data_IF_712173814271
#
_entry.id   IF_712173814271
#
_cell.length_a   1.000
_cell.length_b   1.000
_cell.length_c   1.000
_cell.angle_alpha   90.00
_cell.angle_beta   90.00
_cell.angle_gamma   90.00
#
_symmetry.space_group_name_H-M   'P 1'
#
loop_
_entity.id
_entity.type
_entity.pdbx_description
1 polymer ?
#
# COMPACT_ATOMS: atom_id res chain seq x y z
N UNK A 1 -12.43 -55.06 19.42
CA UNK A 1 -12.84 -53.85 19.27
C UNK A 1 -12.28 -52.93 17.90
N UNK A 2 -13.18 -52.97 17.04
CA UNK A 2 -12.33 -53.06 15.46
C UNK A 2 -12.61 -51.32 15.20
N UNK A 3 -11.28 -50.94 14.88
CA UNK A 3 -10.92 -49.58 14.42
C UNK A 3 -11.80 -48.86 13.20
N UNK A 4 -13.13 -48.80 12.58
CA UNK A 4 -13.38 -48.43 11.33
C UNK A 4 -12.58 -47.32 10.69
N UNK A 5 -11.67 -47.87 10.02
CA UNK A 5 -11.53 -47.33 8.80
C UNK A 5 -12.10 -45.95 8.08
N UNK A 6 -12.01 -45.04 8.09
CA UNK A 6 -12.34 -43.76 7.38
C UNK A 6 -12.31 -43.82 6.04
N UNK A 7 -13.10 -44.23 5.37
CA UNK A 7 -12.77 -43.67 3.70
C UNK A 7 -12.55 -42.36 3.32
N UNK A 8 -11.49 -41.96 2.62
CA UNK A 8 -10.86 -41.15 2.15
C UNK A 8 -11.05 -40.59 0.64
N UNK A 9 -12.34 -40.99 0.10
CA UNK A 9 -12.73 -40.90 -1.03
C UNK A 9 -13.63 -40.27 -1.42
N UNK A 10 -13.75 -38.90 -1.01
CA UNK A 10 -14.70 -37.84 -1.18
C UNK A 10 -14.80 -35.86 -1.06
N UNK A 11 -13.14 -35.44 -1.40
CA UNK A 11 -13.30 -34.13 -1.12
C UNK A 11 -12.66 -33.38 -2.88
N UNK A 12 -14.21 -33.61 -3.57
CA UNK A 12 -13.65 -32.53 -4.85
C UNK A 12 -14.01 -31.21 -4.52
N UNK A 13 -12.42 -30.34 -4.75
CA UNK A 13 -12.96 -28.84 -4.26
C UNK A 13 -13.43 -28.16 -5.28
N UNK A 14 -14.46 -27.39 -5.15
CA UNK A 14 -15.46 -26.75 -5.57
C UNK A 14 -15.04 -25.88 -7.20
N UNK A 15 -13.80 -25.62 -7.62
CA UNK A 15 -12.99 -25.08 -8.70
C UNK A 15 -12.26 -26.09 -9.76
N UNK A 16 -12.84 -26.23 -10.31
CA UNK A 16 -12.72 -26.95 -11.96
C UNK A 16 -11.85 -25.61 -12.46
N UNK A 17 -10.61 -26.29 -12.53
CA UNK A 17 -9.42 -25.14 -13.50
C UNK A 17 -9.78 -25.47 -14.70
N UNK A 18 -10.74 -24.10 -15.59
CA UNK A 18 -10.60 -24.11 -16.95
C UNK A 18 -9.37 -23.86 -17.18
N UNK A 19 -8.35 -24.28 -18.25
CA UNK A 19 -7.75 -23.95 -18.94
C UNK A 19 -8.45 -22.64 -19.98
N UNK A 20 -7.88 -21.71 -19.54
CA UNK A 20 -7.88 -20.55 -20.77
C UNK A 20 -6.90 -20.88 -22.30
N UNK A 21 -7.94 -21.55 -23.05
CA UNK A 21 -8.19 -21.44 -24.62
C UNK A 21 -8.99 -20.44 -24.88
N UNK A 22 -8.15 -19.07 -25.01
CA UNK A 22 -8.93 -17.74 -25.84
C UNK A 22 -7.44 -16.61 -26.02
N UNK A 23 -6.74 -16.64 -26.89
CA UNK A 23 -6.32 -15.58 -28.05
C UNK A 23 -6.79 -14.13 -27.10
N UNK A 24 -5.85 -13.47 -25.65
CA UNK A 24 -6.05 -12.43 -26.05
C UNK A 24 -6.57 -11.53 -27.09
N UNK A 25 -8.16 -11.09 -27.05
CA UNK A 25 -9.25 -9.94 -27.47
C UNK A 25 -8.01 -8.97 -27.28
N UNK A 26 -6.83 -8.18 -29.11
CA UNK A 26 -6.32 -7.45 -28.36
C UNK A 26 -6.80 -6.10 -28.16
N UNK A 27 -6.45 -5.68 -26.47
CA UNK A 27 -6.81 -4.80 -25.29
C UNK A 27 -6.36 -3.37 -26.48
N UNK A 28 -7.53 -2.71 -26.96
CA UNK A 28 -7.46 -1.34 -27.47
C UNK A 28 -6.38 -0.22 -26.63
N UNK A 29 -5.22 -0.58 -26.46
CA UNK A 29 -4.52 -0.03 -25.03
C UNK A 29 -4.31 1.80 -25.75
N UNK A 30 -5.51 1.99 -24.88
CA UNK A 30 -5.79 3.46 -24.26
C UNK A 30 -4.10 3.78 -23.70
N UNK A 31 -3.82 4.80 -24.97
CA UNK A 31 -2.82 5.67 -24.60
C UNK A 31 -2.76 6.13 -23.09
N UNK A 32 -1.59 5.71 -22.19
CA UNK A 32 -1.26 6.30 -21.03
C UNK A 32 -0.96 7.79 -21.15
N UNK A 33 -1.79 8.63 -20.20
CA UNK A 33 -0.91 9.98 -20.22
C UNK A 33 -0.73 10.02 -18.84
N UNK A 34 0.89 10.99 -19.16
CA UNK A 34 1.98 10.83 -17.21
C UNK A 34 1.88 12.43 -17.31
N UNK A 35 1.52 13.29 -16.33
CA UNK A 35 1.95 14.67 -16.15
C UNK A 35 2.68 14.69 -14.50
N UNK A 36 3.77 15.11 -14.79
CA UNK A 36 4.16 15.83 -13.37
C UNK A 36 3.51 17.38 -13.06
N UNK A 37 3.10 17.01 -11.57
CA UNK A 37 2.84 18.07 -11.00
C UNK A 37 3.53 19.14 -9.63
N UNK A 38 4.20 20.02 -9.58
CA UNK A 38 4.35 20.95 -8.42
C UNK A 38 3.41 20.97 -7.32
N UNK A 39 3.49 20.26 -5.62
CA UNK A 39 2.72 21.45 -4.96
C UNK A 39 3.55 21.63 -3.92
N UNK A 40 3.12 22.51 -2.95
CA UNK A 40 3.33 23.17 -1.76
C UNK A 40 3.45 21.94 -0.61
N UNK A 41 5.15 21.32 -0.44
CA UNK A 41 4.93 20.09 0.22
C UNK A 41 5.11 20.60 2.21
N UNK A 42 5.56 19.55 2.88
CA UNK A 42 5.57 19.97 4.24
C UNK A 42 6.97 21.34 4.43
N UNK A 43 8.09 20.87 4.27
CA UNK A 43 9.33 21.07 4.16
C UNK A 43 9.96 21.98 2.59
N UNK A 44 9.53 21.46 1.86
CA UNK A 44 9.78 21.55 -0.05
C UNK A 44 9.06 21.43 -0.52
N UNK A 45 8.99 22.15 -2.05
CA UNK A 45 7.60 21.56 -3.03
C UNK A 45 8.23 19.98 -3.27
N UNK A 46 7.06 19.28 -3.55
CA UNK A 46 7.07 18.23 -3.73
C UNK A 46 6.62 17.85 -5.08
N UNK A 47 6.76 16.73 -5.83
CA UNK A 47 6.20 16.06 -6.92
C UNK A 47 5.26 15.46 -7.36
N UNK A 48 4.11 15.03 -7.60
CA UNK A 48 2.82 14.62 -8.13
C UNK A 48 3.17 13.89 -9.04
N UNK A 49 3.10 12.26 -9.69
CA UNK A 49 3.13 12.32 -11.12
C UNK A 49 2.07 11.46 -11.12
N UNK A 50 1.28 12.06 -12.21
CA UNK A 50 -0.30 11.61 -12.46
C UNK A 50 -0.02 10.73 -13.78
N UNK A 51 -0.63 9.54 -13.63
CA UNK A 51 -0.93 8.58 -14.61
C UNK A 51 -2.49 7.86 -14.80
N UNK A 52 -3.21 8.34 -15.89
CA UNK A 52 -4.05 8.18 -16.28
C UNK A 52 -4.77 7.56 -17.66
N UNK A 53 -5.69 6.84 -17.80
CA UNK A 53 -6.28 6.50 -19.03
C UNK A 53 -6.79 7.74 -20.05
N UNK A 54 -6.63 8.20 -21.51
CA UNK A 54 -6.85 8.56 -21.60
C UNK A 54 -8.57 8.84 -21.74
N UNK A 55 -9.34 9.75 -22.03
CA UNK A 55 -10.54 10.21 -22.36
C UNK A 55 -11.82 9.77 -21.05
N UNK A 56 -11.18 9.23 -19.99
CA UNK A 56 -12.01 8.40 -18.75
C UNK A 56 -12.24 9.63 -17.61
N UNK A 57 -13.19 10.18 -17.03
CA UNK A 57 -13.36 10.93 -16.41
C UNK A 57 -13.98 10.47 -15.00
N UNK A 58 -14.26 11.33 -13.93
CA UNK A 58 -14.45 10.67 -12.68
C UNK A 58 -14.26 9.62 -11.66
N UNK A 59 -13.06 9.45 -12.38
CA UNK A 59 -12.19 8.10 -11.86
C UNK A 59 -12.18 8.29 -10.30
N UNK A 60 -12.05 7.45 -9.68
CA UNK A 60 -11.15 6.89 -8.34
C UNK A 60 -9.69 7.40 -8.45
N UNK A 61 -9.78 8.21 -7.50
CA UNK A 61 -8.08 8.24 -7.21
C UNK A 61 -6.99 7.28 -6.31
N UNK A 62 -6.08 6.88 -7.31
CA UNK A 62 -4.97 6.45 -5.84
C UNK A 62 -3.80 6.81 -5.92
N UNK A 63 -3.65 7.26 -4.46
CA UNK A 63 -2.11 7.95 -4.53
C UNK A 63 -1.40 6.70 -3.66
N UNK A 64 0.04 6.52 -4.63
CA UNK A 64 0.98 5.71 -4.49
C UNK A 64 2.36 6.36 -3.79
N UNK A 65 2.59 5.60 -2.77
CA UNK A 65 4.05 5.63 -2.29
C UNK A 65 5.08 4.62 -2.42
N UNK A 66 6.52 5.20 -2.56
CA UNK A 66 7.42 4.33 -3.17
C UNK A 66 8.07 4.03 -2.06
N UNK A 67 8.95 2.80 -2.16
CA UNK A 67 9.90 2.21 -1.02
C UNK A 67 10.62 3.34 -0.91
N UNK A 68 11.89 2.70 0.03
CA UNK A 68 13.05 2.95 0.42
C UNK A 68 12.91 3.48 1.38
N UNK A 69 12.71 3.02 2.88
CA UNK A 69 13.10 3.35 4.34
C UNK A 69 13.00 4.50 4.43
N UNK A 70 12.02 5.66 4.06
CA UNK A 70 12.05 6.87 4.09
C UNK A 70 13.40 7.93 4.08
N UNK A 71 14.53 7.08 3.37
CA UNK A 71 15.81 7.41 3.10
C UNK A 71 16.48 7.77 1.62
N UNK A 72 15.31 7.06 1.05
CA UNK A 72 16.00 6.55 -0.46
C UNK A 72 14.56 6.82 -1.29
N UNK A 73 14.58 6.39 -2.82
CA UNK A 73 13.54 6.22 -3.36
C UNK A 73 13.01 7.54 -4.69
N UNK A 74 12.52 6.92 -4.92
CA UNK A 74 11.47 7.89 -5.88
C UNK A 74 10.28 7.62 -6.43
N UNK A 75 9.98 8.72 -7.64
CA UNK A 75 8.40 8.50 -8.32
C UNK A 75 9.00 7.66 -9.73
N UNK A 76 10.45 7.55 -9.85
CA UNK A 76 10.93 7.29 -11.37
C UNK A 76 10.57 5.11 -10.72
N UNK A 77 11.32 4.87 -9.48
CA UNK A 77 11.28 3.79 -8.67
C UNK A 77 9.40 2.88 -8.76
N UNK A 78 8.85 4.09 -8.30
CA UNK A 78 7.64 3.65 -8.25
C UNK A 78 6.82 3.67 -9.74
N UNK A 79 7.70 3.76 -10.67
CA UNK A 79 6.62 4.04 -11.91
C UNK A 79 6.13 2.76 -12.44
N UNK A 80 6.80 1.42 -12.48
CA UNK A 80 6.27 -0.05 -12.80
C UNK A 80 4.54 -0.24 -11.92
N UNK A 81 5.00 -0.22 -10.54
CA UNK A 81 3.49 -0.40 -10.10
C UNK A 81 2.08 0.49 -10.19
N UNK A 82 3.08 1.84 -10.59
CA UNK A 82 1.94 3.17 -10.87
C UNK A 82 1.34 2.90 -12.30
N UNK A 83 2.28 2.93 -12.78
CA UNK A 83 1.73 2.22 -14.23
C UNK A 83 0.39 1.26 -14.49
N UNK A 84 0.78 -0.07 -13.82
CA UNK A 84 0.33 -0.73 -13.30
C UNK A 84 -1.02 -0.90 -13.33
N UNK A 85 -1.02 0.03 -11.82
CA UNK A 85 -2.43 0.59 -11.46
C UNK A 85 -3.24 1.30 -12.29
N UNK A 86 -2.43 2.39 -13.12
CA UNK A 86 -3.28 2.94 -13.79
C UNK A 86 -4.13 1.93 -15.21
N UNK A 87 -3.21 1.22 -15.64
CA UNK A 87 -3.83 -0.07 -16.58
C UNK A 87 -5.09 -0.88 -16.38
N UNK A 88 -4.62 -1.10 -15.02
CA UNK A 88 -5.51 -2.38 -14.54
C UNK A 88 -7.00 -2.02 -13.67
N UNK A 89 -6.68 -0.57 -13.27
CA UNK A 89 -7.68 -0.15 -12.26
C UNK A 89 -8.01 1.19 -13.14
N UNK A 90 -9.40 1.25 -13.24
CA UNK A 90 -9.79 2.25 -13.76
C UNK A 90 -9.77 3.80 -12.61
N UNK A 91 -8.86 4.21 -12.59
CA UNK A 91 -8.31 5.00 -11.63
C UNK A 91 -7.64 6.15 -12.13
N UNK A 92 -7.42 7.35 -11.39
CA UNK A 92 -6.41 8.03 -11.96
C UNK A 92 -5.30 8.00 -10.27
N UNK A 93 -4.12 7.31 -11.38
CA UNK A 93 -2.88 7.04 -9.94
C UNK A 93 -2.42 8.21 -9.80
N UNK A 94 -1.77 8.56 -8.60
CA UNK A 94 -1.00 10.02 -8.10
C UNK A 94 0.17 9.22 -7.29
N UNK A 95 1.56 9.41 -8.13
CA UNK A 95 2.59 8.93 -7.48
C UNK A 95 3.13 10.14 -6.69
N UNK A 96 3.52 9.92 -5.76
CA UNK A 96 3.99 11.02 -4.56
C UNK A 96 5.67 11.08 -4.10
N UNK A 97 6.46 12.05 -4.58
CA UNK A 97 7.52 12.41 -4.73
C UNK A 97 8.16 13.31 -3.18
N UNK A 98 7.74 12.41 -2.16
CA UNK A 98 7.65 11.96 -0.81
C UNK A 98 9.31 12.79 0.08
N UNK A 99 8.99 13.95 0.86
CA UNK A 99 10.66 14.48 1.77
C UNK A 99 10.94 12.99 2.27
N UNK A 100 12.47 13.15 1.93
CA UNK A 100 13.15 11.93 2.60
C UNK A 100 14.41 12.57 3.78
N UNK A 101 14.66 11.65 4.66
CA UNK A 101 15.13 11.58 5.56
C UNK A 101 16.77 11.42 5.39
N UNK A 102 17.79 11.88 6.08
CA UNK A 102 18.03 12.80 6.88
C UNK A 102 17.92 14.08 6.88
N UNK A 103 17.13 14.53 5.40
CA UNK A 103 17.58 15.78 5.38
C UNK A 103 15.78 16.08 5.36
N UNK A 104 14.74 15.95 5.74
CA UNK A 104 13.56 16.08 5.96
C UNK A 104 13.04 14.79 6.80
N UNK A 105 13.33 14.71 8.15
CA UNK A 105 12.82 13.55 9.15
C UNK A 105 11.09 13.56 9.53
N UNK A 106 10.63 12.81 9.92
CA UNK A 106 9.22 13.24 10.53
C UNK A 106 9.07 14.35 11.15
N UNK A 107 8.19 14.72 10.91
CA UNK A 107 7.38 14.59 10.35
C UNK A 107 6.94 14.50 9.17
N UNK A 108 8.16 14.89 8.42
CA UNK A 108 7.63 15.94 6.73
C UNK A 108 7.38 14.94 6.15
N UNK A 109 7.38 13.39 5.44
CA UNK A 109 6.84 12.81 4.49
C UNK A 109 5.48 12.43 5.21
N UNK A 110 4.90 12.29 6.56
CA UNK A 110 3.82 12.02 6.66
C UNK A 110 2.84 13.31 6.58
N UNK A 111 3.71 14.66 6.49
CA UNK A 111 2.63 16.04 6.22
C UNK A 111 2.78 15.95 4.43
N UNK A 112 3.57 16.08 3.87
CA UNK A 112 3.78 15.74 2.44
C UNK A 112 2.35 14.47 1.37
N UNK A 113 1.77 13.36 1.93
CA UNK A 113 1.11 12.66 1.94
C UNK A 113 -0.18 13.08 2.49
N UNK A 114 -0.59 14.26 3.36
CA UNK A 114 -1.27 14.72 3.66
C UNK A 114 -2.12 15.87 2.50
N UNK A 115 -0.52 16.84 2.72
CA UNK A 115 -1.07 17.59 1.44
C UNK A 115 -1.29 17.07 -0.01
N UNK A 116 -0.67 16.34 -0.42
CA UNK A 116 -1.08 15.29 -1.44
C UNK A 116 -2.65 15.01 -1.32
N UNK A 117 -2.90 14.33 -0.49
CA UNK A 117 -4.44 14.07 -0.48
C UNK A 117 -5.27 15.05 -0.61
N UNK A 118 -4.83 16.93 0.45
CA UNK A 118 -5.77 17.73 0.14
C UNK A 118 -5.81 18.44 -1.19
N UNK A 119 -4.53 18.10 -1.62
CA UNK A 119 -4.62 18.40 -3.58
C UNK A 119 -5.17 17.52 -4.47
N UNK A 120 -5.64 16.58 -3.68
CA UNK A 120 -6.10 15.28 -4.71
C UNK A 120 -8.01 16.08 -4.17
N UNK A 121 -8.45 16.30 -3.06
CA UNK A 121 -9.88 17.05 -2.82
C UNK A 121 -10.52 18.38 -3.42
N UNK A 122 -9.23 19.25 -3.73
CA UNK A 122 -9.53 20.34 -4.74
C UNK A 122 -8.94 20.38 -5.76
N UNK A 123 -7.93 19.88 -7.13
CA UNK A 123 -7.90 19.47 -8.00
C UNK A 123 -7.65 18.54 -8.89
N UNK A 124 -7.82 16.94 -8.39
CA UNK A 124 -7.98 16.11 -9.18
C UNK A 124 -9.03 15.99 -9.51
N UNK A 125 -10.25 16.62 -10.37
CA UNK A 125 -11.42 16.84 -11.17
C UNK A 125 -10.70 17.62 -12.21
N UNK A 126 -9.84 18.26 -12.04
CA UNK A 126 -9.21 18.84 -13.31
C UNK A 126 -8.24 17.90 -14.28
N UNK A 127 -8.19 16.72 -13.65
CA UNK A 127 -7.44 15.69 -14.34
C UNK A 127 -8.00 14.42 -14.18
N UNK A 128 -9.68 14.87 -14.46
CA UNK A 128 -10.38 13.56 -14.21
C UNK A 128 -10.84 12.77 -13.38
N UNK A 129 -9.91 12.73 -12.00
CA UNK A 129 -10.51 11.94 -10.48
C UNK A 129 -11.43 12.82 -10.06
N UNK A 130 -12.02 11.85 -9.07
CA UNK A 130 -13.20 12.06 -8.72
C UNK A 130 -12.64 11.67 -6.61
N UNK A 131 -12.42 12.89 -6.06
CA UNK A 131 -12.14 13.20 -4.58
C UNK A 131 -13.14 12.55 -3.58
N UNK A 132 -14.41 12.23 -4.08
CA UNK A 132 -14.86 11.37 -3.40
C UNK A 132 -14.57 9.82 -2.97
N UNK A 133 -13.96 9.33 -3.75
CA UNK A 133 -13.57 7.71 -3.55
C UNK A 133 -11.76 8.14 -3.94
N UNK A 134 -11.03 7.91 -2.80
CA UNK A 134 -10.09 8.12 -2.58
C UNK A 134 -9.03 6.67 -1.98
N UNK A 135 -8.06 6.14 -2.61
CA UNK A 135 -7.55 5.28 -2.10
C UNK A 135 -6.05 5.46 -1.71
N UNK A 136 -5.10 4.60 -1.55
CA UNK A 136 -3.81 4.78 -0.48
C UNK A 136 -3.31 3.36 -1.04
N UNK A 137 -1.92 3.42 -1.80
CA UNK A 137 -1.47 2.35 -1.85
C UNK A 137 0.35 2.60 -1.65
N UNK A 138 1.26 1.85 -0.93
CA UNK A 138 2.85 1.80 -1.31
C UNK A 138 3.72 0.75 -0.78
N UNK A 139 4.55 0.38 -1.03
CA UNK A 139 6.05 -0.41 -0.73
C UNK A 139 6.91 0.31 0.49
N UNK A 140 7.04 -1.10 1.12
CA UNK A 140 7.99 -0.71 1.91
C UNK A 140 7.54 0.77 3.18
N UNK A 141 8.60 1.45 3.23
CA UNK A 141 7.97 2.99 3.99
C UNK A 141 7.07 3.79 3.23
N UNK A 142 6.55 3.45 2.09
CA UNK A 142 5.25 4.04 1.15
C UNK A 142 4.34 2.95 1.78
N UNK A 143 4.39 2.16 2.26
CA UNK A 143 3.39 1.26 2.58
C UNK A 143 2.83 1.72 3.92
N UNK A 144 4.04 2.16 4.56
CA UNK A 144 3.65 2.64 6.17
C UNK A 144 3.25 4.10 5.98
N UNK A 145 3.97 4.75 4.92
CA UNK A 145 2.90 6.40 4.64
C UNK A 145 2.00 6.24 3.87
N UNK A 146 1.27 5.34 3.31
CA UNK A 146 -0.20 4.55 2.99
C UNK A 146 -1.01 4.92 4.14
N UNK A 147 -0.51 3.66 5.37
CA UNK A 147 -1.23 3.68 6.43
C UNK A 147 -1.43 5.10 7.29
N UNK A 148 -0.21 5.83 7.77
CA UNK A 148 -0.21 6.94 8.30
C UNK A 148 -1.00 7.78 7.68
N UNK A 149 -1.23 8.27 6.05
CA UNK A 149 -2.34 8.86 5.61
C UNK A 149 -3.59 8.34 6.34
N UNK A 150 -3.99 7.48 6.28
CA UNK A 150 -5.38 6.69 6.95
C UNK A 150 -5.48 7.27 8.32
N UNK A 151 -4.82 7.38 9.25
CA UNK A 151 -4.44 8.21 10.28
C UNK A 151 -4.82 9.14 10.61
N UNK A 152 -4.13 10.05 9.44
CA UNK A 152 -4.02 11.42 9.76
C UNK A 152 -5.76 12.19 9.27
N UNK A 153 -5.69 10.85 8.04
CA UNK A 153 -7.04 11.89 7.37
C UNK A 153 -8.23 11.19 7.92
N UNK A 154 -8.84 9.97 9.02
CA UNK A 154 -9.57 10.00 10.45
C UNK A 154 -9.60 11.07 11.14
N UNK A 155 -8.11 10.98 11.99
CA UNK A 155 -8.11 12.10 13.18
C UNK A 155 -8.24 13.83 13.00
N UNK A 156 -8.07 13.73 11.48
CA UNK A 156 -8.14 15.45 11.00
C UNK A 156 -9.55 15.74 10.09
N UNK A 157 -10.29 14.22 10.12
CA UNK A 157 -11.48 14.60 9.21
C UNK A 157 -11.82 15.61 8.10
N UNK A 158 -10.70 15.50 7.28
CA UNK A 158 -10.51 16.99 6.54
C UNK A 158 -10.33 15.99 5.12
N UNK A 159 -10.22 14.58 5.03
CA UNK A 159 -9.62 14.25 3.74
C UNK A 159 -10.43 12.46 4.05
N UNK A 160 -11.25 11.69 3.01
CA UNK A 160 -12.02 10.49 3.42
C UNK A 160 -11.28 9.23 2.67
N UNK A 161 -10.64 8.56 3.33
CA UNK A 161 -9.94 7.29 2.96
C UNK A 161 -10.71 6.08 2.12
N UNK A 162 -10.90 5.72 1.23
CA UNK A 162 -12.22 4.53 1.60
C UNK A 162 -11.31 3.06 1.38
N UNK A 163 -10.12 3.41 0.86
CA UNK A 163 -9.46 1.50 1.44
C UNK A 163 -7.70 2.14 1.37
N UNK A 164 -6.96 1.12 2.03
CA UNK A 164 -5.47 0.78 1.50
C UNK A 164 -5.25 -0.23 1.45
N UNK A 165 -3.94 -0.26 0.03
CA UNK A 165 -3.26 -1.80 0.52
C UNK A 165 -2.22 -1.36 0.59
N UNK A 166 -0.96 -1.93 1.45
CA UNK A 166 -0.18 -2.22 2.67
C UNK A 166 0.97 -3.25 1.48
N UNK A 167 2.17 -2.96 0.79
CA UNK A 167 3.11 -3.83 0.16
C UNK A 167 4.13 -3.88 1.32
N UNK A 168 4.74 -4.98 2.27
CA UNK A 168 5.95 -5.31 2.91
C UNK A 168 5.80 -3.53 3.72
N UNK A 169 4.91 -3.45 4.66
CA UNK A 169 5.54 -2.21 5.23
C UNK A 169 5.59 -2.52 6.19
N UNK A 170 6.71 -0.74 6.67
CA UNK A 170 7.67 -0.79 7.91
C UNK A 170 6.41 -0.07 8.78
N UNK A 171 6.42 -0.92 9.69
CA UNK A 171 5.16 -0.71 10.90
C UNK A 171 5.93 -0.66 12.33
N UNK A 172 6.99 -0.82 12.59
CA UNK A 172 7.39 -1.55 14.12
C UNK A 172 8.77 -0.67 14.56
N UNK A 173 9.33 0.78 14.54
CA UNK A 173 10.37 1.35 14.32
C UNK A 173 11.28 0.62 16.09
N UNK A 174 10.69 -0.58 16.78
CA UNK A 174 11.58 -0.65 18.08
C UNK A 174 12.05 -2.05 17.50
N UNK A 175 12.00 -2.72 15.95
CA UNK A 175 11.95 -3.63 15.15
C UNK A 175 12.30 -5.34 16.35
N UNK A 176 11.37 -5.45 17.15
CA UNK A 176 11.56 -6.33 17.94
C UNK A 176 10.51 -7.51 17.33
N UNK A 177 9.74 -7.66 16.19
CA UNK A 177 8.87 -8.14 15.87
C UNK A 177 9.81 -8.44 14.03
N UNK A 178 10.98 -8.47 14.04
CA UNK A 178 11.56 -8.99 13.02
C UNK A 178 11.42 -10.49 12.36
N UNK A 179 11.48 -10.93 11.30
CA UNK A 179 11.80 -12.51 10.88
C UNK A 179 13.53 -12.38 11.25
N UNK A 180 13.57 -13.79 11.29
CA UNK A 180 14.97 -14.35 11.16
C UNK A 180 15.74 -13.91 9.59
N UNK A 181 16.50 -12.62 9.49
CA UNK A 181 17.02 -13.07 8.11
C UNK A 181 17.54 -14.07 7.49
N UNK A 182 18.11 -14.79 7.96
CA UNK A 182 18.89 -15.88 7.47
C UNK A 182 18.09 -17.34 6.94
N UNK A 183 17.08 -17.43 8.11
CA UNK A 183 15.59 -18.17 7.13
C UNK A 183 15.33 -17.83 6.69
N UNK A 184 14.65 -16.90 5.97
CA UNK A 184 13.73 -16.39 5.50
C UNK A 184 14.77 -16.17 4.13
N UNK A 185 16.03 -15.77 4.01
CA UNK A 185 16.38 -15.41 3.06
C UNK A 185 16.17 -14.02 2.17
N UNK A 186 16.30 -13.38 3.44
CA UNK A 186 15.36 -12.03 3.12
C UNK A 186 16.59 -11.18 2.35
N UNK A 187 16.17 -10.64 1.27
CA UNK A 187 16.96 -9.18 0.93
C UNK A 187 17.25 -7.56 1.44
N UNK A 188 16.63 -7.80 2.62
CA UNK A 188 16.73 -6.85 3.55
C UNK A 188 17.12 -7.05 5.07
N UNK A 189 17.63 -6.11 5.88
CA UNK A 189 18.23 -6.78 7.13
C UNK A 189 17.69 -5.78 8.16
N UNK A 190 17.74 -6.73 9.39
CA UNK A 190 17.40 -5.57 10.66
C UNK A 190 18.56 -4.33 10.98
N UNK A 191 19.59 -4.86 10.54
CA UNK A 191 20.39 -3.18 9.92
C UNK A 191 20.00 -2.18 9.77
N UNK A 192 19.42 -2.72 8.45
CA UNK A 192 19.26 -1.77 7.28
C UNK A 192 18.07 -0.98 8.00
N UNK A 193 17.15 -1.84 8.27
CA UNK A 193 15.91 -1.29 8.70
C UNK A 193 15.89 -0.20 9.84
N UNK A 194 17.04 -0.32 11.07
CA UNK A 194 17.45 0.13 11.85
C UNK A 194 18.09 1.24 11.72
N UNK A 195 18.84 1.75 10.70
CA UNK A 195 19.42 3.04 9.50
C UNK A 195 18.18 3.89 9.39
N UNK A 196 17.45 3.04 8.48
CA UNK A 196 16.32 4.01 8.17
C UNK A 196 15.39 4.67 9.23
N UNK A 197 15.16 4.04 10.08
CA UNK A 197 14.66 4.49 11.01
C UNK A 197 15.25 5.44 12.17
N UNK A 198 16.52 5.49 12.16
CA UNK A 198 17.45 6.13 12.91
C UNK A 198 16.87 7.51 12.40
N UNK A 199 17.11 7.45 10.70
CA UNK A 199 17.68 8.56 10.03
C UNK A 199 16.05 9.73 10.39
N UNK A 200 15.12 8.65 10.12
CA UNK A 200 13.72 9.11 9.88
C UNK A 200 13.00 9.67 11.28
N UNK A 201 13.32 8.86 12.51
CA UNK A 201 12.63 9.23 13.48
C UNK A 201 14.00 9.61 14.67
N UNK A 202 14.97 10.82 14.30
CA UNK A 202 16.14 11.35 15.02
C UNK A 202 15.87 11.15 16.39
N UNK A 203 14.64 11.56 17.10
CA UNK A 203 14.39 12.32 18.60
C UNK A 203 13.13 10.15 18.72
N UNK A 204 14.00 9.92 19.93
CA UNK A 204 13.46 8.43 21.16
C UNK A 204 11.61 8.89 20.89
N UNK A 205 11.11 10.05 21.28
CA UNK A 205 10.11 10.33 21.25
C UNK A 205 8.87 9.79 20.15
N UNK A 206 9.91 10.21 18.65
CA UNK A 206 9.22 10.42 17.95
C UNK A 206 8.65 8.83 17.95
N UNK A 207 9.99 7.64 18.45
CA UNK A 207 9.06 6.24 17.61
C UNK A 207 8.20 5.70 18.17
N UNK A 208 7.48 6.22 19.24
CA UNK A 208 6.35 5.74 19.92
C UNK A 208 5.00 6.75 19.37
N UNK A 209 5.53 7.46 18.53
CA UNK A 209 4.32 8.62 17.79
C UNK A 209 2.93 7.29 17.38
N UNK A 210 2.00 7.07 16.90
CA UNK A 210 0.81 6.58 16.13
C UNK A 210 1.20 6.62 14.75
N UNK A 211 1.77 7.50 14.06
CA UNK A 211 1.93 7.93 13.09
C UNK A 211 3.07 7.41 12.28
N UNK A 212 4.21 6.61 13.14
CA UNK A 212 5.37 6.55 13.05
C UNK A 212 5.70 4.71 13.12
N UNK A 213 4.69 4.59 14.49
CA UNK A 213 4.71 3.20 14.88
C UNK A 213 3.37 2.88 14.99
N UNK A 214 2.49 2.61 14.10
CA UNK A 214 1.04 1.75 13.91
C UNK A 214 0.95 0.54 14.43
N UNK A 215 2.14 -0.03 14.32
CA UNK A 215 1.54 -1.36 15.05
C UNK A 215 1.61 -1.64 16.82
N UNK A 216 2.39 -0.51 17.25
CA UNK A 216 2.10 -0.07 18.89
C UNK A 216 0.76 0.36 19.04
N UNK A 217 0.16 0.97 18.18
CA UNK A 217 -1.10 1.77 18.03
C UNK A 217 -2.66 0.95 18.76
N UNK A 218 -2.95 1.49 19.99
CA UNK A 218 -4.26 0.93 20.07
C UNK A 218 -5.58 1.60 19.35
N UNK A 219 -5.45 2.78 18.76
CA UNK A 219 -6.40 3.41 18.02
C UNK A 219 -6.61 2.96 16.57
N UNK A 220 -6.58 1.87 16.08
CA UNK A 220 -7.06 0.98 15.05
C UNK A 220 -8.05 1.16 14.58
N UNK A 221 -9.32 1.19 15.28
CA UNK A 221 -10.67 1.28 14.87
C UNK A 221 -10.98 2.54 13.98
N UNK A 222 -12.08 2.37 13.24
CA UNK A 222 -12.11 3.33 12.38
C UNK A 222 -11.68 3.60 10.65
N UNK A 223 -10.19 2.90 11.07
CA UNK A 223 -9.59 2.79 9.71
C UNK A 223 -10.29 2.14 8.53
N UNK A 224 -9.50 2.94 7.08
CA UNK A 224 -10.28 2.30 5.90
C UNK A 224 -10.45 0.56 6.09
N UNK A 225 -10.75 -0.36 5.42
CA UNK A 225 -10.47 -1.04 4.49
C UNK A 225 -8.83 -1.24 4.34
N UNK A 226 -8.55 -2.69 4.46
CA UNK A 226 -7.38 -3.01 4.07
C UNK A 226 -6.81 -4.13 3.72
N UNK A 227 -5.79 -4.00 2.45
CA UNK A 227 -4.90 -4.95 1.97
C UNK A 227 -3.66 -4.85 2.94
N UNK A 228 -3.15 -6.20 3.19
CA UNK A 228 -1.66 -6.77 3.42
C UNK A 228 -0.86 -7.72 2.47
N UNK A 229 -0.28 -7.20 1.38
CA UNK A 229 0.49 -8.21 0.94
C UNK A 229 2.28 -8.20 2.03
N UNK A 230 2.49 -9.43 1.79
CA UNK A 230 3.36 -10.19 2.42
C UNK A 230 4.46 -10.63 1.64
N UNK A 231 5.89 -10.49 1.55
CA UNK A 231 6.71 -11.19 1.22
C UNK A 231 7.35 -13.07 2.30
N UNK A 232 7.44 -13.86 1.28
CA UNK A 232 7.69 -15.05 2.44
C UNK A 232 8.93 -14.37 2.77
N UNK A 233 10.29 -13.94 1.82
CA UNK A 233 11.24 -13.86 1.98
C UNK A 233 11.71 -12.59 2.65
N UNK A 234 10.84 -12.15 3.52
CA UNK A 234 10.60 -10.31 4.07
C UNK A 234 10.76 -10.53 5.10
N UNK A 235 11.83 -9.88 6.32
CA UNK A 235 12.20 -9.89 7.24
C UNK A 235 10.73 -9.13 7.91
N UNK A 236 10.09 -8.20 7.46
CA UNK A 236 8.87 -7.47 7.98
C UNK A 236 7.26 -8.04 8.06
N UNK A 237 7.51 -9.50 6.68
CA UNK A 237 6.33 -9.95 7.00
C UNK A 237 5.59 -10.58 8.49
N UNK A 238 6.58 -10.81 9.33
CA UNK A 238 6.53 -10.93 10.40
C UNK A 238 5.28 -9.68 11.87
N UNK A 239 5.81 -8.36 11.35
CA UNK A 239 5.02 -7.49 11.71
C UNK A 239 4.04 -6.84 11.07
N UNK A 240 4.15 -7.06 9.94
CA UNK A 240 3.29 -6.78 8.73
C UNK A 240 1.75 -7.50 9.05
N UNK A 241 1.78 -8.92 9.30
CA UNK A 241 0.86 -10.04 9.47
C UNK A 241 0.38 -9.79 11.10
N UNK A 242 1.08 -9.35 12.06
CA UNK A 242 0.54 -9.40 13.07
C UNK A 242 0.10 -7.72 13.35
N UNK A 243 0.30 -6.91 12.58
CA UNK A 243 -0.82 -5.32 12.43
C UNK A 243 -1.94 -5.76 11.95
N UNK A 244 -2.17 -7.16 11.15
CA UNK A 244 -3.36 -7.29 10.32
C UNK A 244 -4.12 -7.84 11.11
N UNK A 245 -3.48 -8.72 12.62
CA UNK A 245 -4.59 -9.04 13.36
C UNK A 245 -4.91 -8.44 14.15
N UNK A 246 -4.49 -7.26 14.66
CA UNK A 246 -4.56 -5.97 14.84
C UNK A 246 -5.83 -4.94 14.75
N UNK A 247 -5.30 -5.13 13.09
CA UNK A 247 -6.56 -4.61 12.46
C UNK A 247 -8.02 -5.00 12.33
N UNK A 248 -8.23 -6.72 12.62
CA UNK A 248 -8.92 -7.45 12.11
C UNK A 248 -9.59 -7.41 13.56
N UNK A 249 -8.94 -7.63 14.89
CA UNK A 249 -9.66 -6.83 16.35
C UNK A 249 -9.99 -6.12 16.69
N UNK A 250 -9.42 -5.03 16.07
CA UNK A 250 -10.08 -3.73 16.21
C UNK A 250 -11.53 -3.25 15.29
N UNK A 251 -11.77 -4.41 14.38
CA UNK A 251 -13.33 -4.21 13.74
C UNK A 251 -12.95 -3.89 12.43
N UNK A 252 -11.53 -3.31 11.74
CA UNK A 252 -11.22 -3.13 10.67
C UNK A 252 -11.37 -4.56 9.51
N UNK A 253 -11.65 -3.85 8.35
CA UNK A 253 -11.69 -5.05 7.62
C UNK A 253 -10.47 -5.29 6.95
N UNK A 254 -10.05 -6.18 6.88
CA UNK A 254 -8.68 -6.64 6.55
C UNK A 254 -8.43 -8.12 5.49
N UNK A 255 -7.78 -7.89 4.64
CA UNK A 255 -7.21 -9.18 3.97
C UNK A 255 -5.86 -9.21 3.64
N UNK A 256 -5.07 -10.27 4.25
CA UNK A 256 -4.05 -10.41 4.27
C UNK A 256 -3.50 -11.72 2.92
N UNK A 257 -2.17 -11.53 2.54
CA UNK A 257 -1.38 -12.42 1.59
C UNK A 257 -0.47 -12.06 1.48
N UNK A 258 0.09 -13.20 2.13
CA UNK A 258 1.59 -13.92 1.85
C UNK A 258 2.03 -14.35 0.15
N UNK A 259 2.81 -13.84 -0.38
CA UNK A 259 3.55 -14.64 -1.62
C UNK A 259 4.64 -15.34 -1.68
N UNK A 260 4.33 -16.92 -1.95
CA UNK A 260 5.86 -17.54 -1.54
C UNK A 260 6.71 -17.20 -2.70
N UNK A 261 8.08 -17.35 -2.03
CA UNK A 261 9.39 -17.05 -2.92
C UNK A 261 9.30 -15.81 -3.31
N UNK A 262 8.80 -14.48 -3.12
CA UNK A 262 9.05 -13.43 -3.15
C UNK A 262 9.82 -12.85 -2.17
N UNK A 263 10.70 -12.00 -2.17
CA UNK A 263 11.61 -10.98 -1.74
C UNK A 263 11.04 -9.56 -1.56
N UNK A 264 11.46 -8.59 -0.10
CA UNK A 264 10.74 -8.21 -0.04
C UNK A 264 10.89 -6.74 -1.48
N UNK A 265 11.84 -6.63 -1.60
CA UNK A 265 12.18 -5.61 -2.67
C UNK A 265 11.25 -6.83 -4.24
N UNK A 266 11.50 -7.68 -4.40
CA UNK A 266 10.49 -7.85 -5.64
C UNK A 266 9.31 -7.89 -5.32
N UNK A 267 8.58 -7.84 -3.97
CA UNK A 267 7.05 -7.41 -3.89
C UNK A 267 6.62 -5.73 -3.83
N UNK A 268 7.12 -4.89 -4.13
CA UNK A 268 6.82 -4.12 -4.99
C UNK A 268 6.34 -3.94 -6.40
N UNK A 269 6.92 -4.72 -7.46
CA UNK A 269 6.51 -5.00 -8.54
C UNK A 269 5.78 -6.00 -9.14
N UNK A 270 5.46 -6.77 -8.06
CA UNK A 270 5.01 -8.36 -7.91
C UNK A 270 3.79 -8.17 -8.60
N UNK A 271 3.50 -8.41 -10.19
CA UNK A 271 2.25 -8.32 -10.55
C UNK A 271 0.90 -9.34 -10.07
N UNK A 272 0.86 -10.50 -9.40
CA UNK A 272 0.06 -10.85 -8.81
C UNK A 272 -0.68 -10.55 -7.47
N UNK A 273 0.53 -9.66 -6.36
CA UNK A 273 0.60 -9.06 -5.83
C UNK A 273 -0.62 -7.48 -5.80
N UNK A 274 0.30 -6.63 -6.96
CA UNK A 274 -0.28 -5.67 -7.64
C UNK A 274 -1.66 -5.81 -8.51
N UNK A 275 -1.93 -7.35 -8.88
CA UNK A 275 -3.37 -7.40 -8.95
C UNK A 275 -4.73 -7.78 -8.38
N UNK A 276 -4.19 -8.30 -7.23
CA UNK A 276 -4.81 -8.88 -5.97
C UNK A 276 -5.19 -7.35 -5.41
N UNK A 277 -4.37 -6.01 -5.01
CA UNK A 277 -5.06 -4.82 -5.37
C UNK A 277 -5.97 -3.85 -6.26
N UNK A 278 -5.28 -4.39 -7.37
CA UNK A 278 -6.53 -4.09 -8.31
C UNK A 278 -7.87 -4.46 -8.19
N UNK A 279 -7.65 -5.95 -7.91
CA UNK A 279 -9.67 -6.59 -7.24
C UNK A 279 -10.02 -5.74 -5.96
N UNK A 280 -9.19 -5.71 -5.00
CA UNK A 280 -9.75 -5.13 -3.90
C UNK A 280 -9.88 -3.66 -3.41
N UNK A 281 -9.42 -2.65 -4.76
CA UNK A 281 -9.61 -1.16 -5.11
C UNK A 281 -10.96 -1.11 -5.99
N UNK A 282 -10.99 -2.67 -7.02
CA UNK A 282 -12.27 -2.40 -7.62
C UNK A 282 -13.53 -2.69 -7.19
N UNK A 283 -13.16 -3.58 -5.82
CA UNK A 283 -14.79 -4.05 -4.92
C UNK A 283 -14.97 -2.58 -4.24
N UNK A 284 -13.99 -2.41 -3.80
CA UNK A 284 -14.30 -0.57 -2.86
C UNK A 284 -14.46 0.66 -3.11
N UNK A 285 -14.33 0.45 -4.39
CA UNK A 285 -14.75 1.69 -5.28
C UNK A 285 -16.54 1.32 -5.90
N UNK A 286 -16.86 0.20 -6.35
CA UNK A 286 -17.76 -0.15 -6.31
C UNK A 286 -19.01 0.27 -5.60
N UNK A 287 -19.50 1.42 -5.22
CA UNK A 287 -20.42 1.85 -4.63
C UNK A 287 -21.96 0.81 -4.00
N UNK A 288 -22.20 0.66 -5.48
CA UNK A 288 -23.32 -0.22 -5.44
C UNK A 288 -23.24 -2.06 -5.08
N UNK A 289 -22.07 -2.41 -4.56
CA UNK A 289 -22.09 -3.84 -4.40
C UNK A 289 -22.33 -4.49 -2.90
N UNK A 290 -22.64 -2.43 -1.70
CA UNK A 290 -22.95 -2.97 -0.32
C UNK A 290 -24.12 -2.24 0.23
N UNK A 291 -25.28 -1.90 -1.02
CA UNK A 291 -26.42 -1.70 -0.29
C UNK A 291 -27.50 -2.66 -0.20
#
# INVERSE_FOLDING_TARGET
MRIARLDMQAFKPPYSFVPAGSSPAEADSTALEVTDVQIEGHAQDITLRLYRQEKKTALPVLLYFHGGGFTKGSIDQADFASRYFAEHLPALVVSVDYSLAPQFPFPAAPEDAHRAALWVQTRARAFGGNSKKVGVAGHDAGGQLANCLAFIARDRGDVRISAQALFGPMLDPSLTRLGDEKRLGSDITAKECAACYRAYLPQASQRMHPYAAPLESSRLAGLPATLIATAQNDVLHVEAEKYASSLIDAGVLTQVVRYPSVSHAALADHPPALQEAVRFFQWRFDARAHR
#
